data_IF_352995543686
#
_entry.id   IF_352995543686
#
_cell.length_a   1.000
_cell.length_b   1.000
_cell.length_c   1.000
_cell.angle_alpha   90.00
_cell.angle_beta   90.00
_cell.angle_gamma   90.00
#
_symmetry.space_group_name_H-M   'P 1'
#
loop_
_entity.id
_entity.type
_entity.pdbx_description
1 polymer ?
#
# COMPACT_ATOMS: atom_id res chain seq x y z
N UNK A 1 -19.95 52.43 37.07
CA UNK A 1 -18.90 50.82 36.85
C UNK A 1 -19.91 49.41 36.73
N UNK A 2 -19.66 49.27 34.90
CA UNK A 2 -20.74 48.36 34.95
C UNK A 2 -19.74 46.95 35.68
N UNK A 3 -20.32 45.91 36.81
CA UNK A 3 -19.39 45.55 38.07
C UNK A 3 -18.80 44.07 36.78
N UNK A 4 -17.22 43.84 37.14
CA UNK A 4 -16.50 43.10 36.46
C UNK A 4 -17.38 41.64 36.55
N UNK A 5 -18.37 41.12 37.15
CA UNK A 5 -18.77 40.12 36.95
C UNK A 5 -19.60 40.19 35.76
N UNK A 6 -20.31 41.30 35.73
CA UNK A 6 -20.89 41.81 34.08
C UNK A 6 -20.28 41.53 33.19
N UNK A 7 -19.00 41.48 33.11
CA UNK A 7 -18.29 41.31 32.28
C UNK A 7 -17.69 39.82 32.03
N UNK A 8 -17.72 39.30 33.02
CA UNK A 8 -17.16 37.77 32.73
C UNK A 8 -18.66 37.01 32.59
N UNK A 9 -20.18 37.30 33.02
CA UNK A 9 -20.75 36.44 32.79
C UNK A 9 -21.40 36.91 31.22
N UNK A 10 -21.14 38.01 30.64
CA UNK A 10 -21.11 38.32 28.96
C UNK A 10 -20.12 37.58 28.57
N UNK A 11 -18.95 37.20 28.82
CA UNK A 11 -17.75 36.60 28.00
C UNK A 11 -17.88 34.93 28.29
N UNK A 12 -18.61 34.40 29.60
CA UNK A 12 -19.41 33.07 29.46
C UNK A 12 -20.23 32.79 28.38
N UNK A 13 -20.90 34.13 28.31
CA UNK A 13 -22.28 33.92 27.54
C UNK A 13 -21.98 33.69 25.98
N UNK A 14 -21.06 34.59 25.71
CA UNK A 14 -20.35 34.53 24.22
C UNK A 14 -19.48 32.74 23.85
N UNK A 15 -19.04 33.02 25.13
CA UNK A 15 -17.60 31.50 25.16
C UNK A 15 -18.78 30.14 25.01
N UNK A 16 -19.67 30.03 25.55
CA UNK A 16 -20.67 28.82 24.99
C UNK A 16 -21.62 29.10 24.13
N UNK A 17 -21.99 29.69 23.32
CA UNK A 17 -22.60 29.66 21.95
C UNK A 17 -21.50 29.64 21.41
N UNK A 18 -20.14 29.94 21.14
CA UNK A 18 -19.22 29.44 20.46
C UNK A 18 -18.90 28.22 20.18
N UNK A 19 -18.75 27.86 21.57
CA UNK A 19 -18.19 26.20 21.94
C UNK A 19 -20.07 25.35 21.52
N UNK A 20 -21.10 25.88 21.24
CA UNK A 20 -22.32 24.91 20.48
C UNK A 20 -22.06 25.45 19.85
N UNK A 21 -21.80 26.24 18.86
CA UNK A 21 -21.97 26.37 17.61
C UNK A 21 -20.57 25.64 16.74
N UNK A 22 -19.30 25.55 17.31
CA UNK A 22 -18.49 24.46 16.97
C UNK A 22 -19.01 22.89 17.35
N UNK A 23 -19.50 22.52 18.26
CA UNK A 23 -20.13 21.45 18.50
C UNK A 23 -21.47 21.18 17.16
N UNK A 24 -21.75 21.99 16.85
CA UNK A 24 -22.58 21.74 15.46
C UNK A 24 -21.86 21.09 14.22
N UNK A 25 -20.64 22.44 14.32
CA UNK A 25 -19.80 21.85 13.03
C UNK A 25 -19.27 20.93 13.28
N UNK A 26 -18.58 20.18 14.26
CA UNK A 26 -18.13 18.60 14.26
C UNK A 26 -18.97 17.82 13.78
N UNK A 27 -20.15 17.90 13.80
CA UNK A 27 -21.17 16.84 13.24
C UNK A 27 -20.99 16.62 11.87
N UNK A 28 -20.39 17.41 11.46
CA UNK A 28 -20.47 17.84 9.61
C UNK A 28 -19.12 18.13 9.10
N UNK A 29 -17.90 18.00 9.86
CA UNK A 29 -16.85 18.91 9.79
C UNK A 29 -16.11 16.94 8.73
N UNK A 30 -15.55 17.58 8.21
CA UNK A 30 -14.65 16.80 7.02
C UNK A 30 -13.56 15.76 8.34
N UNK A 31 -13.12 14.49 8.11
CA UNK A 31 -12.44 13.65 9.05
C UNK A 31 -11.69 14.13 9.30
N UNK A 32 -10.17 14.98 8.73
CA UNK A 32 -9.50 15.93 8.84
C UNK A 32 -8.98 17.38 9.71
N UNK A 33 -10.59 17.76 9.29
CA UNK A 33 -10.75 18.84 10.41
C UNK A 33 -11.40 18.65 12.02
N UNK A 34 -12.06 17.71 12.29
CA UNK A 34 -12.46 16.99 13.01
C UNK A 34 -11.45 17.17 14.90
N UNK A 35 -10.23 16.63 14.28
CA UNK A 35 -9.35 16.22 15.47
C UNK A 35 -8.75 18.04 16.07
N UNK A 36 -8.64 19.16 14.81
CA UNK A 36 -8.58 20.51 14.87
C UNK A 36 -10.07 20.81 15.64
N UNK A 37 -11.23 20.63 15.19
CA UNK A 37 -11.89 21.06 16.23
C UNK A 37 -12.30 20.60 17.51
N UNK A 38 -11.72 19.55 17.69
CA UNK A 38 -12.15 18.74 19.13
C UNK A 38 -10.99 19.47 19.97
N UNK A 39 -9.48 19.95 19.57
CA UNK A 39 -8.62 20.51 20.48
C UNK A 39 -9.36 21.66 20.75
N UNK A 40 -9.76 22.82 19.58
CA UNK A 40 -10.58 23.75 19.89
C UNK A 40 -11.40 24.14 20.90
N UNK A 41 -12.26 23.12 20.86
CA UNK A 41 -13.53 23.01 21.55
C UNK A 41 -13.35 22.46 22.72
N UNK A 42 -12.14 22.06 23.13
CA UNK A 42 -11.39 21.65 24.52
C UNK A 42 -10.83 22.42 24.91
N UNK A 43 -10.10 23.44 24.45
CA UNK A 43 -9.17 24.35 24.77
C UNK A 43 -10.34 25.84 25.27
N UNK A 44 -11.83 26.06 24.50
CA UNK A 44 -12.53 26.89 24.97
C UNK A 44 -13.28 26.17 26.82
N UNK A 45 -13.08 24.84 26.00
CA UNK A 45 -14.32 24.53 27.56
C UNK A 45 -13.24 24.83 28.84
N UNK A 46 -11.82 25.13 28.71
CA UNK A 46 -10.93 25.06 29.74
C UNK A 46 -10.86 26.51 30.34
N UNK A 47 -11.23 27.62 29.11
CA UNK A 47 -11.35 28.70 28.96
C UNK A 47 -12.62 29.09 29.97
N UNK A 48 -13.60 28.62 29.33
CA UNK A 48 -14.99 28.45 30.28
C UNK A 48 -14.98 28.00 31.46
N UNK A 49 -14.00 27.61 32.12
CA UNK A 49 -14.05 27.00 33.53
C UNK A 49 -13.35 27.99 34.24
N UNK A 50 -12.15 28.30 33.83
CA UNK A 50 -11.52 29.29 34.30
C UNK A 50 -11.92 30.75 34.87
N UNK A 51 -12.91 31.37 33.56
CA UNK A 51 -13.81 32.22 33.73
C UNK A 51 -14.81 32.01 35.02
N UNK A 52 -15.41 30.91 34.77
CA UNK A 52 -16.45 30.37 36.07
C UNK A 52 -15.42 30.01 37.57
N UNK A 53 -15.00 29.98 37.56
CA UNK A 53 -13.65 30.26 38.69
C UNK A 53 -13.44 31.59 39.42
N UNK A 54 -13.33 32.55 38.11
CA UNK A 54 -13.13 33.98 38.62
C UNK A 54 -14.31 34.54 38.91
N UNK A 55 -15.32 34.00 38.08
CA UNK A 55 -16.74 34.51 38.27
C UNK A 55 -17.03 34.19 39.93
N UNK A 56 -16.59 32.86 40.34
CA UNK A 56 -17.17 32.85 41.54
C UNK A 56 -16.62 33.34 42.75
N UNK A 57 -15.21 33.21 42.55
CA UNK A 57 -14.47 34.68 43.40
C UNK A 57 -14.79 35.81 43.32
N UNK A 58 -15.12 36.02 42.71
CA UNK A 58 -15.95 38.04 42.60
C UNK A 58 -16.75 37.74 43.17
N UNK A 59 -18.08 36.71 43.19
CA UNK A 59 -19.33 36.61 43.50
C UNK A 59 -19.34 36.62 44.87
N UNK A 60 -18.10 35.69 45.91
CA UNK A 60 -18.38 35.99 46.69
C UNK A 60 -17.97 36.81 47.98
N UNK A 61 -17.22 37.84 46.73
CA UNK A 61 -16.51 39.38 47.49
C UNK A 61 -17.84 39.83 47.46
N UNK A 62 -18.68 39.88 46.35
CA UNK A 62 -19.79 40.65 46.12
C UNK A 62 -21.39 40.45 47.01
N UNK A 63 -21.12 39.91 47.90
CA UNK A 63 -22.06 39.05 49.53
C UNK A 63 -23.71 38.61 48.70
N UNK A 64 -23.75 38.59 47.47
CA UNK A 64 -24.87 38.01 46.78
C UNK A 64 -25.01 36.76 46.55
N UNK A 65 -25.71 35.56 46.43
CA UNK A 65 -25.68 34.49 46.12
C UNK A 65 -25.31 34.20 44.90
N UNK A 66 -24.34 33.01 44.62
CA UNK A 66 -23.60 32.72 43.33
C UNK A 66 -24.60 32.08 42.50
N UNK A 67 -24.40 32.85 40.53
CA UNK A 67 -25.28 32.18 39.74
C UNK A 67 -24.52 30.91 39.24
N UNK A 68 -23.09 30.76 39.49
CA UNK A 68 -22.38 30.38 39.23
C UNK A 68 -22.45 28.84 39.08
N UNK A 69 -23.18 27.93 40.38
CA UNK A 69 -23.54 26.28 40.57
C UNK A 69 -24.38 26.70 38.86
N UNK A 70 -25.65 27.33 38.13
CA UNK A 70 -26.19 27.24 36.97
C UNK A 70 -25.66 27.51 35.60
N UNK A 71 -24.69 27.89 35.49
CA UNK A 71 -23.63 27.99 34.64
C UNK A 71 -22.80 26.71 34.46
N UNK A 72 -22.21 26.15 35.88
CA UNK A 72 -21.45 24.90 35.56
C UNK A 72 -22.34 23.78 35.05
N UNK A 73 -23.24 23.87 35.86
CA UNK A 73 -24.22 22.61 35.32
C UNK A 73 -24.86 22.48 33.42
N UNK A 74 -24.94 24.09 33.12
CA UNK A 74 -25.19 24.00 31.65
C UNK A 74 -23.80 23.59 30.99
N UNK A 75 -22.64 23.85 31.38
CA UNK A 75 -21.51 24.02 30.68
C UNK A 75 -21.30 22.33 30.90
N UNK A 76 -21.49 21.68 31.65
CA UNK A 76 -21.61 20.41 31.95
C UNK A 76 -22.65 19.12 31.09
N UNK A 77 -23.72 20.22 31.04
CA UNK A 77 -24.48 19.57 29.86
C UNK A 77 -23.72 19.66 28.34
N UNK A 78 -23.19 20.83 28.38
CA UNK A 78 -22.95 21.12 26.66
C UNK A 78 -21.39 20.44 26.49
N UNK A 79 -20.76 19.87 27.59
CA UNK A 79 -19.43 19.15 27.41
C UNK A 79 -20.19 17.47 26.95
N UNK A 80 -21.50 17.32 27.81
CA UNK A 80 -21.95 15.69 27.35
C UNK A 80 -22.90 15.90 26.11
N UNK A 81 -22.73 16.66 25.29
CA UNK A 81 -23.48 17.15 24.21
C UNK A 81 -21.99 16.59 22.91
N UNK A 82 -20.64 17.71 23.56
CA UNK A 82 -19.88 16.91 22.81
C UNK A 82 -19.49 15.77 22.43
N UNK A 83 -19.24 15.11 23.57
CA UNK A 83 -18.60 13.83 24.29
C UNK A 83 -19.98 12.90 23.08
N UNK A 84 -21.29 13.16 23.20
CA UNK A 84 -22.03 12.44 22.12
C UNK A 84 -21.71 12.62 21.11
N UNK A 85 -21.44 14.03 20.30
CA UNK A 85 -21.40 14.41 18.81
C UNK A 85 -20.05 13.42 18.49
N UNK A 86 -19.20 13.64 19.25
CA UNK A 86 -17.77 12.62 18.90
C UNK A 86 -17.78 11.45 18.71
N UNK A 87 -19.04 10.60 19.32
CA UNK A 87 -19.05 9.37 19.26
C UNK A 87 -19.76 8.97 17.77
N UNK A 88 -20.93 9.68 17.95
CA UNK A 88 -22.01 9.71 16.48
C UNK A 88 -20.92 9.69 15.38
N UNK A 89 -20.05 10.51 15.29
CA UNK A 89 -18.85 11.39 14.32
C UNK A 89 -17.77 9.96 14.22
N UNK A 90 -17.60 9.07 15.07
CA UNK A 90 -16.53 8.15 15.23
C UNK A 90 -17.25 6.81 14.37
N UNK A 91 -18.48 6.72 14.82
CA UNK A 91 -19.42 5.53 14.42
C UNK A 91 -19.74 5.78 13.21
N UNK A 92 -19.99 7.17 12.04
CA UNK A 92 -20.05 7.07 11.16
C UNK A 92 -18.62 7.04 10.39
N UNK A 93 -17.24 7.11 10.70
CA UNK A 93 -15.78 7.33 10.32
C UNK A 93 -15.97 5.36 10.02
N UNK A 94 -16.43 4.65 11.29
CA UNK A 94 -16.22 3.25 11.53
C UNK A 94 -17.16 2.44 10.49
N UNK A 95 -18.23 3.27 9.78
CA UNK A 95 -19.38 2.81 9.41
C UNK A 95 -19.04 3.13 7.34
N UNK A 96 -18.20 4.08 6.73
CA UNK A 96 -17.60 4.70 6.24
C UNK A 96 -16.45 3.58 5.55
N UNK A 97 -16.03 3.39 6.54
CA UNK A 97 -14.48 2.68 6.48
C UNK A 97 -14.76 1.05 6.52
N UNK A 98 -15.68 0.93 7.09
CA UNK A 98 -16.25 -0.67 6.61
C UNK A 98 -16.67 -0.86 5.41
N UNK A 99 -17.47 0.48 4.85
CA UNK A 99 -18.07 0.16 3.24
C UNK A 99 -16.86 0.34 2.17
N UNK A 100 -15.84 1.18 2.41
CA UNK A 100 -14.45 1.07 1.89
C UNK A 100 -13.72 0.36 1.57
N UNK A 101 -13.53 -0.45 3.00
CA UNK A 101 -12.81 -1.28 3.05
C UNK A 101 -13.12 -3.06 2.13
N UNK A 102 -14.67 -3.07 2.24
CA UNK A 102 -15.17 -3.82 1.19
C UNK A 102 -14.98 -3.63 0.00
N UNK A 103 -14.31 -2.51 -0.80
CA UNK A 103 -14.71 -2.34 -1.99
C UNK A 103 -13.37 -1.80 -2.40
N UNK A 104 -12.12 -2.08 -1.42
CA UNK A 104 -10.80 -2.07 -1.61
C UNK A 104 -10.38 -3.80 -1.94
N UNK A 105 -10.60 -4.24 -0.80
CA UNK A 105 -10.80 -5.31 -0.86
C UNK A 105 -10.81 -6.69 -2.27
N UNK A 106 -11.73 -6.28 -2.79
CA UNK A 106 -12.48 -6.85 -3.64
C UNK A 106 -11.56 -6.33 -5.21
N UNK A 107 -11.75 -5.05 -5.31
CA UNK A 107 -10.38 -4.34 -6.45
C UNK A 107 -8.96 -5.11 -6.33
N UNK A 108 -8.65 -5.02 -4.55
CA UNK A 108 -6.95 -5.55 -5.10
C UNK A 108 -7.36 -7.34 -5.04
N UNK A 109 -8.47 -8.61 -5.13
CA UNK A 109 -8.03 -9.38 -4.95
C UNK A 109 -8.33 -10.10 -6.44
N UNK A 110 -8.95 -8.68 -7.78
CA UNK A 110 -9.06 -9.16 -9.17
C UNK A 110 -7.44 -8.82 -9.81
N UNK A 111 -6.87 -8.40 -8.89
CA UNK A 111 -5.37 -7.96 -9.21
C UNK A 111 -4.73 -9.10 -8.98
N UNK A 112 -4.49 -9.73 -7.76
CA UNK A 112 -3.15 -10.67 -7.06
C UNK A 112 -4.21 -12.11 -7.64
N UNK A 113 -5.30 -12.14 -7.75
CA UNK A 113 -5.73 -14.02 -8.62
C UNK A 113 -5.33 -13.63 -10.16
N UNK A 114 -5.25 -12.47 -10.40
CA UNK A 114 -4.77 -12.72 -12.09
C UNK A 114 -2.81 -12.59 -12.37
N UNK A 115 -2.54 -12.10 -11.23
CA UNK A 115 -1.02 -12.12 -10.76
C UNK A 115 -0.35 -14.06 -10.61
N UNK A 116 -1.25 -13.90 -9.41
CA UNK A 116 -0.95 -16.07 -8.73
C UNK A 116 -0.96 -16.93 -10.39
N UNK A 117 -2.10 -16.70 -11.09
CA UNK A 117 -1.99 -17.52 -12.29
C UNK A 117 -1.17 -17.42 -13.66
N UNK A 118 -0.76 -16.30 -13.47
CA UNK A 118 0.39 -16.19 -14.48
C UNK A 118 1.78 -16.54 -14.16
N UNK A 119 1.80 -15.93 -12.78
CA UNK A 119 3.67 -16.77 -11.92
C UNK A 119 3.11 -17.63 -11.64
N UNK A 120 2.18 -19.00 -12.24
CA UNK A 120 1.89 -19.71 -11.74
C UNK A 120 2.16 -21.12 -13.86
N UNK A 121 1.74 -20.44 -14.41
CA UNK A 121 1.86 -20.38 -15.80
C UNK A 121 3.34 -20.06 -16.31
N UNK A 122 4.28 -19.17 -15.15
CA UNK A 122 5.29 -18.94 -15.96
C UNK A 122 5.97 -20.10 -15.21
N UNK A 123 5.85 -20.53 -14.20
CA UNK A 123 6.30 -21.76 -13.37
C UNK A 123 6.67 -22.82 -14.26
N UNK A 124 5.20 -23.48 -14.55
CA UNK A 124 5.26 -24.48 -15.07
C UNK A 124 5.49 -24.36 -16.53
N UNK A 125 5.92 -23.61 -17.44
CA UNK A 125 6.58 -23.31 -18.44
C UNK A 125 7.93 -23.68 -18.48
N UNK A 126 8.55 -22.83 -17.01
CA UNK A 126 9.96 -22.92 -16.74
C UNK A 126 10.47 -24.24 -16.73
N UNK A 127 9.57 -25.23 -15.73
CA UNK A 127 9.70 -26.38 -15.60
C UNK A 127 9.68 -27.71 -16.76
N UNK A 128 8.71 -27.28 -17.27
CA UNK A 128 8.93 -28.07 -19.43
C UNK A 128 9.36 -27.66 -19.88
N UNK A 129 10.22 -26.68 -19.70
CA UNK A 129 11.26 -25.77 -20.67
C UNK A 129 12.56 -27.17 -20.09
N UNK A 130 13.03 -27.08 -18.70
CA UNK A 130 14.00 -28.02 -18.34
C UNK A 130 13.97 -29.04 -18.21
N UNK A 131 12.56 -29.93 -18.63
CA UNK A 131 12.30 -30.82 -18.71
C UNK A 131 12.89 -31.88 -20.23
N UNK A 132 12.74 -30.46 -21.12
CA UNK A 132 12.92 -31.05 -22.78
C UNK A 132 14.12 -30.94 -22.67
N UNK A 133 14.56 -30.01 -21.94
CA UNK A 133 16.26 -29.66 -22.28
C UNK A 133 17.14 -31.12 -21.15
N UNK A 134 16.39 -31.39 -20.19
CA UNK A 134 17.15 -33.15 -20.51
C UNK A 134 17.08 -34.04 -20.77
N UNK A 135 15.76 -34.25 -21.39
CA UNK A 135 15.49 -35.27 -22.25
C UNK A 135 16.18 -35.29 -23.73
N UNK A 136 16.56 -34.39 -24.40
CA UNK A 136 17.19 -34.03 -25.76
C UNK A 136 18.58 -34.13 -25.27
N UNK A 137 19.21 -33.91 -23.72
CA UNK A 137 21.05 -33.87 -23.19
C UNK A 137 21.16 -35.62 -23.39
N UNK A 138 19.91 -36.23 -22.69
CA UNK A 138 20.12 -37.87 -22.94
C UNK A 138 19.70 -38.66 -24.02
N UNK A 139 19.36 -37.95 -25.23
CA UNK A 139 19.52 -38.93 -25.94
C UNK A 139 20.93 -37.90 -27.41
N UNK A 140 20.63 -36.95 -27.08
CA UNK A 140 22.66 -36.53 -27.67
C UNK A 140 23.46 -37.24 -27.17
N UNK A 141 23.71 -37.23 -25.88
CA UNK A 141 24.57 -38.74 -25.20
C UNK A 141 24.94 -39.94 -25.63
N UNK A 142 23.47 -40.10 -26.16
CA UNK A 142 23.42 -41.45 -26.04
C UNK A 142 24.05 -41.97 -27.94
N UNK A 143 23.49 -40.97 -28.58
CA UNK A 143 23.83 -41.06 -29.90
C UNK A 143 25.05 -40.97 -29.99
N UNK A 144 26.19 -39.83 -29.29
CA UNK A 144 27.88 -39.41 -29.15
C UNK A 144 28.30 -41.18 -28.80
N UNK A 145 28.20 -42.00 -28.11
CA UNK A 145 28.62 -43.02 -27.59
C UNK A 145 28.61 -44.29 -28.83
N UNK A 146 27.40 -44.03 -29.40
CA UNK A 146 27.89 -45.18 -30.36
C UNK A 146 28.12 -44.79 -31.77
N UNK A 147 28.86 -43.23 -32.04
CA UNK A 147 29.94 -43.22 -32.87
C UNK A 147 31.14 -43.79 -32.96
N UNK A 148 31.51 -43.30 -32.04
CA UNK A 148 32.76 -43.39 -31.18
C UNK A 148 33.07 -44.73 -31.48
N UNK A 149 32.21 -45.86 -31.20
CA UNK A 149 32.47 -47.28 -31.49
C UNK A 149 32.89 -47.59 -33.57
N UNK A 150 31.94 -46.60 -34.06
CA UNK A 150 32.04 -46.41 -35.69
C UNK A 150 33.35 -45.58 -36.48
N UNK A 151 33.66 -44.47 -35.67
CA UNK A 151 34.72 -43.95 -35.95
C UNK A 151 36.44 -44.45 -35.35
N UNK A 152 36.46 -45.59 -35.17
CA UNK A 152 37.63 -46.68 -35.04
C UNK A 152 37.86 -47.00 -36.13
N UNK A 153 36.82 -46.95 -37.33
CA UNK A 153 37.16 -47.55 -38.76
C UNK A 153 36.64 -46.52 -39.80
N UNK A 154 37.51 -45.78 -40.16
CA UNK A 154 36.77 -44.71 -41.12
C UNK A 154 37.27 -43.29 -41.42
N UNK A 155 38.74 -43.46 -42.62
CA UNK A 155 38.97 -42.01 -42.75
C UNK A 155 37.99 -41.48 -43.84
N UNK A 156 37.82 -40.06 -43.99
CA UNK A 156 37.25 -39.56 -45.18
C UNK A 156 36.10 -39.19 -44.95
N UNK A 157 35.27 -38.01 -44.73
CA UNK A 157 34.99 -36.94 -46.41
C UNK A 157 34.07 -36.14 -45.57
N UNK A 158 34.63 -34.84 -46.00
CA UNK A 158 34.15 -33.46 -45.75
C UNK A 158 32.13 -33.33 -46.39
N UNK A 159 31.23 -33.32 -45.32
CA UNK A 159 30.18 -32.72 -45.91
C UNK A 159 29.58 -31.32 -45.61
N UNK A 160 29.79 -30.23 -46.22
CA UNK A 160 29.27 -29.01 -46.01
C UNK A 160 27.69 -28.52 -45.51
N UNK A 161 27.41 -28.78 -44.37
CA UNK A 161 25.62 -29.07 -44.04
C UNK A 161 25.44 -27.45 -43.97
N UNK A 162 25.14 -27.00 -45.31
CA UNK A 162 24.50 -25.36 -44.94
C UNK A 162 22.93 -25.61 -44.62
N UNK A 163 22.55 -25.34 -43.75
CA UNK A 163 20.92 -24.66 -43.27
C UNK A 163 20.97 -24.47 -41.53
N UNK A 164 21.29 -23.58 -41.48
CA UNK A 164 20.96 -22.58 -39.73
C UNK A 164 21.13 -21.05 -40.08
N UNK A 165 20.34 -20.54 -41.01
CA UNK A 165 19.61 -18.84 -40.56
C UNK A 165 18.23 -18.71 -39.80
N UNK A 166 17.78 -19.89 -40.02
CA UNK A 166 16.37 -19.98 -39.17
C UNK A 166 16.46 -19.97 -37.78
N UNK A 167 17.24 -20.71 -37.08
CA UNK A 167 17.41 -21.24 -35.86
C UNK A 167 18.12 -20.20 -35.11
N UNK A 168 18.89 -19.51 -35.89
CA UNK A 168 19.57 -17.78 -35.03
C UNK A 168 18.62 -16.99 -35.16
N UNK A 169 17.72 -17.16 -36.23
CA UNK A 169 16.56 -15.83 -36.14
C UNK A 169 15.38 -16.26 -35.38
N UNK A 170 15.03 -17.21 -34.77
CA UNK A 170 14.52 -17.57 -33.60
C UNK A 170 14.90 -17.16 -31.86
N UNK A 171 16.52 -17.69 -32.00
CA UNK A 171 16.84 -17.58 -30.94
C UNK A 171 17.00 -16.11 -30.67
N UNK A 172 17.14 -15.29 -31.68
CA UNK A 172 17.19 -13.63 -31.62
C UNK A 172 16.04 -13.27 -31.35
N UNK A 173 14.90 -13.77 -31.92
CA UNK A 173 13.71 -13.09 -31.50
C UNK A 173 12.66 -13.52 -29.68
N UNK A 174 13.29 -14.80 -29.66
CA UNK A 174 13.01 -15.34 -28.25
C UNK A 174 14.33 -14.51 -27.17
N UNK A 175 15.02 -13.77 -27.80
CA UNK A 175 16.03 -13.12 -26.71
C UNK A 175 15.31 -11.67 -26.78
N UNK A 176 14.69 -10.82 -28.26
CA UNK A 176 13.78 -9.54 -27.82
C UNK A 176 12.82 -9.95 -27.19
N UNK A 177 11.97 -11.00 -27.01
CA UNK A 177 10.97 -10.80 -26.88
C UNK A 177 10.61 -11.43 -24.82
N UNK A 178 12.12 -11.78 -24.57
CA UNK A 178 12.33 -11.86 -23.18
C UNK A 178 12.77 -10.45 -22.60
N UNK A 179 13.71 -9.98 -23.30
CA UNK A 179 14.26 -8.63 -22.95
C UNK A 179 13.29 -7.72 -22.19
N UNK A 180 12.19 -7.43 -22.88
CA UNK A 180 11.21 -6.44 -22.35
C UNK A 180 10.36 -6.62 -21.43
N UNK A 181 10.13 -8.45 -20.81
CA UNK A 181 9.07 -8.72 -19.69
C UNK A 181 9.97 -8.67 -18.57
N UNK A 182 11.32 -9.39 -18.28
CA UNK A 182 12.14 -9.47 -17.48
C UNK A 182 13.16 -8.21 -16.27
N UNK A 183 13.00 -8.40 -15.26
CA UNK A 183 12.95 -7.47 -14.51
C UNK A 183 15.29 -7.26 -14.44
N UNK A 184 15.75 -6.09 -14.25
CA UNK A 184 16.81 -5.92 -14.59
C UNK A 184 18.15 -6.95 -14.02
N UNK A 185 17.35 -7.68 -12.75
CA UNK A 185 18.79 -8.44 -12.16
C UNK A 185 19.07 -10.11 -12.89
N UNK A 186 17.86 -10.50 -13.73
CA UNK A 186 18.19 -11.77 -14.05
C UNK A 186 18.33 -11.84 -16.21
N UNK A 187 18.77 -10.50 -16.39
CA UNK A 187 19.32 -10.06 -17.77
C UNK A 187 21.01 -10.71 -17.92
N UNK A 188 21.42 -10.49 -17.05
CA UNK A 188 22.64 -10.92 -16.95
C UNK A 188 22.93 -12.53 -16.50
N UNK A 189 21.90 -13.11 -16.33
CA UNK A 189 21.74 -14.29 -16.09
C UNK A 189 21.87 -14.96 -17.32
N UNK A 190 20.49 -14.76 -18.20
CA UNK A 190 20.29 -15.26 -19.04
C UNK A 190 21.37 -15.05 -20.69
N UNK A 191 22.00 -13.28 -20.25
CA UNK A 191 22.88 -13.70 -21.09
C UNK A 191 24.51 -14.27 -21.35
N UNK A 192 25.12 -14.34 -20.09
CA UNK A 192 25.22 -15.44 -19.69
C UNK A 192 25.59 -16.79 -19.74
N UNK A 193 24.12 -17.48 -19.92
CA UNK A 193 23.81 -18.30 -20.51
C UNK A 193 23.66 -18.90 -21.69
N UNK A 194 23.38 -18.06 -22.48
CA UNK A 194 23.13 -17.80 -23.96
C UNK A 194 24.72 -17.65 -24.52
N UNK A 195 25.60 -17.05 -23.82
CA UNK A 195 26.81 -16.82 -24.48
C UNK A 195 27.44 -18.02 -24.15
N UNK A 196 27.19 -18.64 -22.71
CA UNK A 196 27.82 -20.09 -22.61
C UNK A 196 27.72 -21.23 -23.46
N UNK A 197 25.94 -21.23 -23.80
CA UNK A 197 25.66 -21.90 -25.10
C UNK A 197 26.13 -21.79 -26.46
N UNK A 198 26.27 -20.63 -26.83
CA UNK A 198 27.17 -20.30 -27.71
C UNK A 198 28.69 -20.37 -27.96
N UNK A 199 29.33 -20.00 -26.86
CA UNK A 199 30.78 -20.57 -26.82
C UNK A 199 30.79 -21.89 -26.66
N UNK A 200 29.97 -23.20 -26.03
CA UNK A 200 30.55 -24.38 -26.09
C UNK A 200 29.73 -24.64 -27.46
N UNK A 201 28.70 -23.92 -28.49
CA UNK A 201 28.41 -24.79 -29.67
C UNK A 201 30.40 -24.52 -30.36
N UNK A 202 30.78 -23.14 -30.36
CA UNK A 202 31.92 -22.48 -31.11
C UNK A 202 33.02 -23.45 -30.85
N UNK A 203 33.13 -23.97 -29.35
CA UNK A 203 34.39 -24.99 -28.95
C UNK A 203 34.33 -26.41 -29.60
N UNK A 204 32.97 -26.87 -29.49
CA UNK A 204 32.89 -28.10 -29.89
C UNK A 204 32.89 -28.26 -31.76
N UNK A 205 32.85 -27.08 -32.42
CA UNK A 205 33.57 -27.09 -33.64
C UNK A 205 34.65 -26.73 -33.90
N UNK A 206 35.44 -26.28 -32.92
CA UNK A 206 36.96 -26.04 -33.32
C UNK A 206 37.30 -27.17 -32.87
N UNK A 207 37.24 -28.45 -31.73
CA UNK A 207 37.50 -29.51 -31.16
C UNK A 207 37.75 -30.83 -32.17
N UNK A 208 37.32 -30.48 -33.21
CA UNK A 208 37.35 -31.86 -34.07
C UNK A 208 37.65 -31.36 -35.65
#
# INVERSE_FOLDING_TARGET
>A
MSTLIQSYEQQYSILTAEITAKIGRLKTAHEDDRDQLSREIQSNFEEANDLLEQLELESRGSGGGSRVPAYRAELQRVRDEFRSALRETDEQLSRSGRLMNTMVTRALQQRAVLAAVLLVLVILAALGARQLTMSACEKYASNNARTRDVVKIGSVRNEEVKDEPLVHFLVYWLYIACSKVLPSGLRVWFVLRCLWAFLCHRYESLSG
#
